data_IF_186540728324
#
_entry.id   IF_186540728324
#
_cell.length_a   1.000
_cell.length_b   1.000
_cell.length_c   1.000
_cell.angle_alpha   90.00
_cell.angle_beta   90.00
_cell.angle_gamma   90.00
#
_symmetry.space_group_name_H-M   'P 1'
#
loop_
_entity.id
_entity.type
_entity.pdbx_description
1 polymer ?
#
# COMPACT_ATOMS: atom_id res chain seq x y z
N UNK A 1 -10.29 62.17 -10.15
CA UNK A 1 -11.36 61.59 -9.51
C UNK A 1 -11.79 62.27 -8.94
N UNK A 2 -13.50 62.62 -9.46
CA UNK A 2 -14.24 63.44 -8.55
C UNK A 2 -14.96 62.81 -7.13
N UNK A 3 -14.45 63.62 -6.25
CA UNK A 3 -14.84 63.29 -5.10
C UNK A 3 -16.83 63.61 -4.79
N UNK A 4 -17.60 62.89 -4.40
CA UNK A 4 -19.07 62.87 -4.59
C UNK A 4 -19.09 64.12 -3.28
N UNK A 5 -19.57 65.21 -3.54
CA UNK A 5 -19.78 66.26 -2.35
C UNK A 5 -20.86 65.46 -1.59
N UNK A 6 -20.73 65.03 -0.35
CA UNK A 6 -21.10 65.13 1.17
C UNK A 6 -22.59 66.01 1.08
N UNK A 7 -23.81 65.60 0.97
CA UNK A 7 -24.63 67.16 1.52
C UNK A 7 -24.93 67.32 2.73
N UNK A 8 -24.41 68.22 3.47
CA UNK A 8 -24.36 68.75 4.42
C UNK A 8 -25.41 68.62 5.25
N UNK A 9 -25.63 67.31 6.28
CA UNK A 9 -26.81 67.29 7.12
C UNK A 9 -27.02 65.53 7.84
N UNK A 10 -25.94 64.47 7.15
CA UNK A 10 -26.44 63.53 6.98
C UNK A 10 -25.65 62.51 8.00
N UNK A 11 -26.25 62.14 9.20
CA UNK A 11 -25.39 61.44 9.71
C UNK A 11 -24.34 60.33 9.01
N UNK A 12 -23.17 60.51 9.92
CA UNK A 12 -22.29 59.72 9.34
C UNK A 12 -22.95 57.97 9.49
N UNK A 13 -22.34 57.43 8.05
CA UNK A 13 -22.70 56.04 8.01
C UNK A 13 -22.52 55.03 8.69
N UNK A 14 -22.93 54.08 9.76
CA UNK A 14 -22.53 53.70 10.97
C UNK A 14 -21.54 52.46 10.04
N UNK A 15 -20.40 52.29 10.98
CA UNK A 15 -19.33 51.09 10.28
C UNK A 15 -19.61 50.19 9.59
N UNK A 16 -20.44 49.42 10.21
CA UNK A 16 -21.19 47.98 9.74
C UNK A 16 -21.66 48.24 8.43
N UNK A 17 -22.26 49.72 7.91
CA UNK A 17 -23.08 49.44 6.49
C UNK A 17 -21.68 50.24 5.90
N UNK A 18 -21.11 50.64 5.92
CA UNK A 18 -19.72 50.89 5.14
C UNK A 18 -18.72 49.20 5.10
N UNK A 19 -18.85 48.57 6.04
CA UNK A 19 -18.48 47.52 5.63
C UNK A 19 -19.15 46.62 4.68
N UNK A 20 -20.51 46.56 5.01
CA UNK A 20 -21.37 46.08 4.15
C UNK A 20 -20.95 46.42 2.49
N UNK A 21 -21.16 47.96 2.14
CA UNK A 21 -20.92 48.03 0.84
C UNK A 21 -19.93 47.78 0.25
N UNK A 22 -18.79 48.13 0.98
CA UNK A 22 -17.17 47.78 0.86
C UNK A 22 -17.63 45.89 0.39
N UNK A 23 -17.73 45.06 1.02
CA UNK A 23 -17.86 43.47 1.22
C UNK A 23 -18.66 43.34 -0.21
N UNK A 24 -20.00 43.95 -0.50
CA UNK A 24 -20.84 44.04 -1.42
C UNK A 24 -20.23 44.17 -2.88
N UNK A 25 -19.17 45.30 -2.93
CA UNK A 25 -18.93 45.85 -4.33
C UNK A 25 -18.01 44.85 -3.88
N UNK A 26 -17.31 44.43 -3.12
CA UNK A 26 -15.80 42.94 -3.91
C UNK A 26 -16.44 42.38 -3.98
N UNK A 27 -17.24 41.39 -3.87
CA UNK A 27 -18.06 40.16 -3.57
C UNK A 27 -18.39 40.16 -5.40
N UNK A 28 -18.49 41.16 -5.91
CA UNK A 28 -18.60 40.74 -8.11
C UNK A 28 -16.76 40.53 -8.38
N UNK A 29 -15.59 40.76 -7.55
CA UNK A 29 -14.08 40.78 -8.20
C UNK A 29 -13.64 40.14 -6.81
N UNK A 30 -13.14 38.86 -6.26
CA UNK A 30 -12.94 38.06 -5.38
C UNK A 30 -11.60 37.90 -5.40
N UNK A 31 -11.00 39.30 -5.24
CA UNK A 31 -9.17 39.07 -5.23
C UNK A 31 -8.66 39.08 -3.70
N UNK A 32 -9.88 39.68 -2.58
CA UNK A 32 -9.44 39.35 -1.07
C UNK A 32 -9.50 37.84 -0.98
N UNK A 33 -10.55 37.23 -1.17
CA UNK A 33 -10.56 35.88 -1.10
C UNK A 33 -9.38 35.37 -1.56
N UNK A 34 -8.97 35.50 -2.82
CA UNK A 34 -7.79 34.95 -3.37
C UNK A 34 -6.47 35.38 -2.71
N UNK A 35 -6.38 36.51 -1.82
CA UNK A 35 -5.43 36.80 -1.54
C UNK A 35 -5.23 36.23 0.12
N UNK A 36 -6.28 35.75 0.36
CA UNK A 36 -6.27 35.14 2.01
C UNK A 36 -6.27 33.32 1.75
N UNK A 37 -6.12 33.08 0.64
CA UNK A 37 -6.22 31.18 0.39
C UNK A 37 -7.70 30.87 0.22
N UNK A 38 -8.83 31.82 0.44
CA UNK A 38 -10.01 30.74 0.78
C UNK A 38 -10.62 30.96 -0.50
N UNK A 39 -10.13 31.12 -1.58
CA UNK A 39 -10.89 30.66 -2.97
C UNK A 39 -10.63 28.97 -3.00
N UNK A 40 -12.43 28.78 -3.04
CA UNK A 40 -12.50 27.23 -2.57
C UNK A 40 -11.82 26.48 -4.15
N UNK A 41 -10.97 25.62 -3.96
CA UNK A 41 -10.59 24.83 -5.18
C UNK A 41 -11.75 24.09 -5.69
N UNK A 42 -12.23 24.88 -7.35
CA UNK A 42 -13.23 24.31 -7.98
C UNK A 42 -14.08 22.85 -7.63
N UNK A 43 -14.96 22.27 -7.75
CA UNK A 43 -15.49 21.49 -7.73
C UNK A 43 -15.48 20.16 -9.02
N UNK A 44 -14.61 20.78 -10.09
CA UNK A 44 -14.29 19.83 -10.68
C UNK A 44 -13.01 18.84 -10.53
N UNK A 45 -12.04 19.80 -9.75
CA UNK A 45 -10.54 19.13 -9.28
C UNK A 45 -11.15 18.03 -8.51
N UNK A 46 -12.30 17.64 -7.82
CA UNK A 46 -12.83 16.84 -7.19
C UNK A 46 -13.20 15.23 -7.39
N UNK A 47 -14.01 15.45 -8.76
CA UNK A 47 -14.34 14.27 -9.29
C UNK A 47 -13.00 13.34 -9.93
N UNK A 48 -12.46 14.19 -10.80
CA UNK A 48 -11.20 14.11 -11.51
C UNK A 48 -10.17 13.31 -10.39
N UNK A 49 -10.12 13.91 -9.34
CA UNK A 49 -9.24 13.61 -8.44
C UNK A 49 -9.88 12.31 -7.67
N UNK A 50 -11.11 11.74 -6.92
CA UNK A 50 -11.92 10.89 -6.95
C UNK A 50 -12.04 9.31 -8.00
N UNK A 51 -12.25 9.55 -9.20
CA UNK A 51 -11.79 9.13 -10.04
C UNK A 51 -10.58 8.61 -10.39
N UNK A 52 -9.34 9.11 -9.50
CA UNK A 52 -8.24 8.17 -10.07
C UNK A 52 -8.05 7.53 -8.64
N UNK A 53 -7.65 7.80 -7.62
CA UNK A 53 -8.09 7.27 -6.35
C UNK A 53 -9.15 5.71 -6.36
N UNK A 54 -10.72 5.97 -7.46
CA UNK A 54 -10.99 4.85 -7.39
C UNK A 54 -9.92 3.61 -8.63
N UNK A 55 -9.68 3.85 -9.34
CA UNK A 55 -8.99 3.49 -10.32
C UNK A 55 -7.21 2.93 -9.87
N UNK A 56 -6.65 3.57 -9.16
CA UNK A 56 -5.84 2.94 -8.44
C UNK A 56 -6.29 1.90 -7.37
N UNK A 57 -7.66 2.51 -6.18
CA UNK A 57 -8.09 1.03 -5.45
C UNK A 57 -8.08 -0.20 -6.31
N UNK A 58 -9.03 0.12 -7.71
CA UNK A 58 -9.04 -1.63 -8.16
C UNK A 58 -7.60 -1.87 -8.62
N UNK A 59 -6.58 -1.28 -9.15
CA UNK A 59 -5.57 -1.92 -9.92
C UNK A 59 -5.04 -2.02 -8.28
N UNK A 60 -4.57 -1.80 -7.31
CA UNK A 60 -4.47 -2.21 -6.04
C UNK A 60 -5.14 -3.80 -5.64
N UNK A 61 -6.17 -3.94 -5.84
CA UNK A 61 -6.86 -4.98 -5.36
C UNK A 61 -6.74 -6.17 -6.74
N UNK A 62 -6.51 -6.01 -7.56
CA UNK A 62 -6.18 -6.75 -8.72
C UNK A 62 -4.99 -7.19 -8.47
N UNK A 63 -4.08 -6.48 -8.40
CA UNK A 63 -2.40 -6.53 -8.29
C UNK A 63 -2.33 -7.32 -6.66
N UNK A 64 -3.49 -7.41 -5.45
CA UNK A 64 -3.23 -8.17 -4.29
C UNK A 64 -3.67 -9.34 -4.98
N UNK A 65 -4.78 -9.73 -5.47
CA UNK A 65 -5.61 -10.98 -5.73
C UNK A 65 -4.23 -11.58 -6.40
N UNK A 66 -3.39 -11.34 -7.87
CA UNK A 66 -2.60 -12.05 -8.33
C UNK A 66 -1.62 -12.40 -7.50
N UNK A 67 -0.94 -11.27 -6.55
CA UNK A 67 -0.03 -11.73 -5.46
C UNK A 67 -0.45 -12.99 -4.55
N UNK A 68 -1.30 -12.96 -4.08
CA UNK A 68 -1.70 -14.07 -3.45
C UNK A 68 -2.04 -15.10 -3.75
N UNK A 69 -2.33 -15.12 -5.26
CA UNK A 69 -2.71 -16.60 -6.21
C UNK A 69 -0.91 -16.96 -6.02
N UNK A 70 -0.56 -15.95 -6.68
CA UNK A 70 1.29 -16.58 -6.52
C UNK A 70 2.38 -17.22 -5.32
N UNK A 71 1.83 -16.53 -4.48
CA UNK A 71 2.00 -16.87 -2.45
C UNK A 71 1.90 -18.43 -2.72
N UNK A 72 0.16 -18.56 -2.68
CA UNK A 72 -0.51 -19.92 -2.31
C UNK A 72 0.15 -21.10 -3.58
N UNK A 73 0.97 -20.48 -4.76
CA UNK A 73 0.91 -21.02 -5.71
C UNK A 73 2.44 -21.80 -5.47
N UNK A 74 3.31 -21.06 -4.50
CA UNK A 74 5.06 -21.10 -4.15
C UNK A 74 4.73 -21.91 -3.03
N UNK A 75 3.70 -21.61 -1.94
CA UNK A 75 3.67 -22.39 -0.71
C UNK A 75 3.47 -23.57 -0.79
N UNK A 76 2.09 -23.92 -2.17
CA UNK A 76 2.38 -25.51 -2.67
C UNK A 76 3.53 -26.39 -3.36
N UNK A 77 4.15 -25.18 -3.99
CA UNK A 77 5.64 -25.51 -4.62
C UNK A 77 6.79 -25.89 -3.18
N UNK A 78 6.59 -25.13 -2.33
CA UNK A 78 7.77 -26.05 -1.30
C UNK A 78 7.32 -26.52 -0.10
N UNK A 79 5.61 -26.70 -0.12
CA UNK A 79 5.63 -27.97 0.61
C UNK A 79 6.17 -29.08 0.04
N UNK A 80 5.85 -28.96 -1.62
CA UNK A 80 6.24 -30.38 -2.40
C UNK A 80 7.62 -30.93 -2.28
N UNK A 81 8.20 -29.77 -2.09
CA UNK A 81 9.66 -29.75 -2.59
C UNK A 81 10.11 -30.64 -0.62
N UNK A 82 9.67 -29.88 0.02
CA UNK A 82 9.87 -30.63 1.17
C UNK A 82 9.43 -32.13 1.53
N UNK A 83 8.07 -32.36 1.28
CA UNK A 83 8.02 -34.07 1.34
C UNK A 83 9.06 -34.64 0.34
N UNK A 84 9.72 -34.34 -0.94
CA UNK A 84 10.23 -34.72 -1.55
C UNK A 84 11.76 -34.95 -0.90
N UNK A 85 12.25 -34.12 -0.13
CA UNK A 85 13.33 -33.93 0.46
C UNK A 85 13.17 -34.60 1.57
N UNK A 86 12.13 -34.88 2.38
CA UNK A 86 12.07 -35.62 3.43
C UNK A 86 12.18 -37.15 3.10
N UNK A 87 11.58 -37.43 2.13
CA UNK A 87 11.64 -38.49 1.78
C UNK A 87 12.87 -39.15 1.22
N UNK A 88 13.84 -38.34 0.43
CA UNK A 88 15.04 -38.33 0.42
C UNK A 88 16.31 -38.66 1.39
N UNK A 89 16.00 -37.56 2.55
CA UNK A 89 16.76 -38.20 3.49
C UNK A 89 16.17 -39.43 4.35
N UNK A 90 15.04 -39.87 4.36
CA UNK A 90 14.66 -41.31 4.89
C UNK A 90 15.53 -42.12 4.47
N UNK A 91 16.05 -42.30 3.38
CA UNK A 91 15.89 -43.36 2.26
C UNK A 91 17.38 -42.95 2.04
N UNK A 92 18.51 -42.03 2.07
CA UNK A 92 19.54 -41.58 2.85
C UNK A 92 20.40 -42.62 4.39
N UNK A 93 19.30 -42.06 5.21
CA UNK A 93 19.74 -42.76 6.23
C UNK A 93 19.27 -44.15 6.37
N UNK A 94 18.41 -44.69 5.76
CA UNK A 94 18.35 -46.54 5.51
C UNK A 94 19.86 -46.76 4.90
N UNK A 95 20.08 -46.68 3.88
CA UNK A 95 20.83 -46.92 3.06
C UNK A 95 22.33 -46.86 3.83
N UNK A 96 22.35 -46.17 4.24
CA UNK A 96 23.65 -46.06 5.41
C UNK A 96 23.48 -47.05 6.60
N UNK A 97 22.25 -46.70 7.42
CA UNK A 97 22.14 -48.71 8.27
C UNK A 97 22.32 -49.42 7.78
N UNK A 98 22.22 -49.75 6.06
CA UNK A 98 22.37 -51.29 5.48
C UNK A 98 23.91 -51.23 5.47
N UNK A 99 24.51 -50.01 5.03
CA UNK A 99 26.26 -49.92 4.79
C UNK A 99 27.03 -50.45 6.25
N UNK A 100 26.33 -49.65 7.41
CA UNK A 100 27.01 -49.86 8.61
C UNK A 100 26.52 -51.41 9.19
N UNK A 101 25.37 -52.17 8.49
CA UNK A 101 24.78 -53.34 8.76
C UNK A 101 26.55 -54.33 7.99
N UNK A 102 26.41 -54.24 6.69
CA UNK A 102 27.18 -54.69 5.91
C UNK A 102 28.70 -54.69 6.81
N UNK A 103 28.50 -53.77 7.12
CA UNK A 103 30.41 -53.87 7.29
C UNK A 103 30.69 -54.35 8.90
N UNK A 104 29.80 -54.21 9.54
CA UNK A 104 29.50 -55.00 10.61
C UNK A 104 29.67 -56.17 10.32
N UNK A 105 29.05 -56.97 9.61
CA UNK A 105 28.86 -58.52 8.99
C UNK A 105 30.38 -58.95 8.52
N UNK A 106 30.65 -58.42 7.56
CA UNK A 106 31.94 -58.81 7.06
C UNK A 106 33.24 -58.80 8.58
N UNK A 107 33.36 -57.72 8.99
CA UNK A 107 33.89 -57.94 10.36
C UNK A 107 33.88 -58.97 11.60
N UNK A 108 32.52 -59.40 11.50
CA UNK A 108 32.09 -60.58 12.36
C UNK A 108 32.70 -61.89 11.81
N UNK A 109 32.14 -61.80 10.53
CA UNK A 109 32.90 -63.05 9.80
C UNK A 109 33.91 -62.89 9.61
N UNK A 110 35.04 -62.19 9.21
CA UNK A 110 36.42 -62.79 9.39
C UNK A 110 36.79 -62.93 10.76
N UNK A 111 36.76 -62.78 11.83
CA UNK A 111 36.65 -63.05 13.21
C UNK A 111 36.40 -64.86 13.23
N UNK A 112 35.46 -64.80 12.54
CA UNK A 112 34.48 -66.46 13.09
C UNK A 112 35.22 -67.39 12.14
N UNK A 113 36.26 -67.14 11.17
CA UNK A 113 37.16 -68.32 10.28
C UNK A 113 38.15 -68.30 11.78
N UNK A 114 38.21 -69.78 11.98
CA UNK A 114 39.00 -70.49 12.80
C UNK A 114 40.16 -70.67 11.63
N UNK A 115 41.40 -70.38 13.09
CA UNK A 115 42.68 -71.43 12.32
C UNK A 115 42.77 -72.10 12.68
N UNK A 116 42.75 -72.96 11.94
CA UNK A 116 43.04 -74.76 11.14
C UNK A 116 42.29 -75.93 12.36
#
# INVERSE_FOLDING_TARGET
>A
MRAQAVADGQAPLPSAEVVSKVLSQCSSNNTFLKNVGLSTPSSKSSLACEAALRRELNAQKQSSSILHDHLEKLKKKTAAAEEVLERTARLFDELQKQDRRAISWFRNSDMSSPLV
#
